data_IF_054004706518
#
_entry.id   IF_054004706518
#
_cell.length_a   1.000
_cell.length_b   1.000
_cell.length_c   1.000
_cell.angle_alpha   90.00
_cell.angle_beta   90.00
_cell.angle_gamma   90.00
#
_symmetry.space_group_name_H-M   'P 1'
#
loop_
_entity.id
_entity.type
_entity.pdbx_description
1 polymer ?
#
# COMPACT_ATOMS: atom_id res chain seq x y z
N UNK A 1 -0.50 6.64 34.13
CA UNK A 1 -1.65 7.13 32.76
C UNK A 1 -1.10 5.87 31.64
N UNK A 2 -1.89 6.08 30.75
CA UNK A 2 -1.73 4.95 29.36
C UNK A 2 -0.61 5.66 28.59
N UNK A 3 -0.02 6.53 28.42
CA UNK A 3 0.78 7.07 27.69
C UNK A 3 2.59 6.80 28.30
N UNK A 4 2.41 6.71 29.91
CA UNK A 4 3.67 5.92 30.43
C UNK A 4 3.46 4.62 30.53
N UNK A 5 2.26 3.86 30.39
CA UNK A 5 3.10 2.35 29.57
C UNK A 5 3.17 2.21 28.37
N UNK A 6 3.05 2.73 27.92
CA UNK A 6 3.42 2.74 25.82
C UNK A 6 4.93 3.07 26.12
N UNK A 7 5.49 3.77 26.97
CA UNK A 7 6.76 4.67 26.94
C UNK A 7 7.77 3.34 27.56
N UNK A 8 7.06 2.94 28.14
CA UNK A 8 7.71 2.09 28.93
C UNK A 8 8.29 0.41 28.11
N UNK A 9 6.71 0.12 27.09
CA UNK A 9 7.07 -0.61 26.03
C UNK A 9 7.65 -0.59 24.82
N UNK A 10 7.81 0.95 24.27
CA UNK A 10 8.42 0.73 23.65
C UNK A 10 10.06 0.79 23.58
N UNK A 11 10.47 1.16 25.11
CA UNK A 11 11.77 1.04 25.30
C UNK A 11 12.06 -0.30 25.83
N UNK A 12 11.44 -0.94 26.58
CA UNK A 12 11.60 -2.33 26.45
C UNK A 12 11.92 -2.90 25.20
N UNK A 13 10.97 -2.86 24.23
CA UNK A 13 10.95 -3.63 22.73
C UNK A 13 11.85 -3.45 22.07
N UNK A 14 12.64 -1.96 22.07
CA UNK A 14 13.99 -1.32 21.60
C UNK A 14 14.69 -2.20 22.08
N UNK A 15 14.87 -2.21 23.54
CA UNK A 15 16.14 -3.01 24.19
C UNK A 15 16.23 -4.69 23.47
N UNK A 16 14.92 -5.40 23.42
CA UNK A 16 15.05 -7.08 22.66
C UNK A 16 15.19 -6.73 21.43
N UNK A 17 14.85 -6.01 21.11
CA UNK A 17 15.02 -5.79 19.04
C UNK A 17 16.74 -5.47 19.33
N UNK A 18 17.51 -4.98 19.77
CA UNK A 18 18.80 -4.67 20.16
C UNK A 18 19.94 -6.08 20.18
N UNK A 19 19.29 -6.77 20.81
CA UNK A 19 19.72 -7.85 21.46
C UNK A 19 19.47 -9.06 19.97
N UNK A 20 17.66 -8.93 19.86
CA UNK A 20 17.71 -10.04 18.95
C UNK A 20 16.46 -8.93 17.82
N UNK A 21 17.11 -9.87 16.28
CA UNK A 21 16.46 -9.34 15.41
C UNK A 21 14.93 -10.38 15.31
N UNK A 22 13.92 -9.39 14.76
CA UNK A 22 12.53 -9.92 14.80
C UNK A 22 11.42 -9.61 14.27
N UNK A 23 11.03 -9.72 12.97
CA UNK A 23 9.60 -9.44 12.37
C UNK A 23 8.40 -9.15 13.32
N UNK A 24 7.98 -9.93 14.12
CA UNK A 24 7.39 -9.79 14.85
C UNK A 24 7.34 -8.62 16.02
N UNK A 25 8.71 -8.57 16.40
CA UNK A 25 9.27 -7.49 17.23
C UNK A 25 9.13 -6.12 16.92
N UNK A 26 9.59 -6.59 15.33
CA UNK A 26 9.80 -5.02 14.69
C UNK A 26 8.23 -4.83 14.31
N UNK A 27 7.10 -5.04 14.20
CA UNK A 27 6.13 -5.16 14.27
C UNK A 27 5.19 -4.83 15.46
N UNK A 28 5.45 -5.56 16.39
CA UNK A 28 5.18 -5.10 17.90
C UNK A 28 5.68 -3.26 18.16
N UNK A 29 6.61 -3.14 18.12
CA UNK A 29 7.42 -1.67 18.10
C UNK A 29 6.85 -0.66 17.57
N UNK A 30 6.18 -1.24 15.92
CA UNK A 30 5.88 -0.38 15.09
C UNK A 30 4.20 0.14 15.80
N UNK A 31 3.86 -0.88 15.95
CA UNK A 31 2.07 -1.34 17.00
C UNK A 31 1.92 0.11 17.89
N UNK A 32 3.16 0.01 19.25
CA UNK A 32 3.32 1.03 20.29
C UNK A 32 3.56 2.26 19.69
N UNK A 33 4.25 2.47 18.41
CA UNK A 33 4.75 3.71 18.00
C UNK A 33 3.30 4.58 17.35
N UNK A 34 2.53 3.93 17.12
CA UNK A 34 0.90 4.03 16.64
C UNK A 34 0.19 4.58 17.69
N UNK A 35 -0.01 3.36 18.49
CA UNK A 35 -0.54 3.36 19.59
C UNK A 35 -0.25 5.07 20.84
N UNK A 36 1.14 5.41 20.92
CA UNK A 36 1.88 6.34 21.40
C UNK A 36 1.03 7.52 20.43
N UNK A 37 1.08 7.83 19.13
CA UNK A 37 0.67 8.57 18.27
C UNK A 37 -1.29 8.70 18.29
N UNK A 38 -2.00 8.52 19.42
CA UNK A 38 -2.98 8.26 18.91
C UNK A 38 -4.00 7.45 17.64
N UNK A 39 -3.05 6.16 17.44
CA UNK A 39 -3.39 5.79 16.03
C UNK A 39 -3.32 6.08 15.01
N UNK A 40 -2.17 7.16 14.68
CA UNK A 40 -1.11 7.91 13.74
C UNK A 40 -0.52 6.59 12.96
N UNK A 41 0.03 6.21 11.77
CA UNK A 41 1.06 5.75 11.50
C UNK A 41 2.17 6.68 11.28
N UNK A 42 3.04 6.86 12.51
CA UNK A 42 4.24 7.99 12.02
C UNK A 42 5.56 7.10 11.26
N UNK A 43 6.22 7.99 10.71
CA UNK A 43 7.08 7.59 10.27
C UNK A 43 8.67 6.64 10.44
N UNK A 44 8.48 6.92 12.14
CA UNK A 44 9.08 5.33 13.16
C UNK A 44 8.76 4.13 13.00
N UNK A 45 7.22 4.47 12.95
CA UNK A 45 6.26 3.51 12.57
C UNK A 45 6.87 2.64 10.71
N UNK A 46 6.55 3.25 10.30
CA UNK A 46 6.64 2.99 8.90
C UNK A 46 7.49 2.41 8.31
N UNK A 47 9.17 3.14 9.14
CA UNK A 47 10.23 2.43 8.66
C UNK A 47 10.26 0.79 9.20
N UNK A 48 9.39 0.54 10.77
CA UNK A 48 9.55 -1.19 10.74
C UNK A 48 8.75 -1.90 10.22
N UNK A 49 7.43 -1.00 10.34
CA UNK A 49 7.04 -2.01 8.77
C UNK A 49 7.55 -2.48 7.65
N UNK A 50 8.31 -1.36 7.37
CA UNK A 50 8.93 -1.72 6.00
C UNK A 50 10.48 -2.28 6.26
N UNK A 51 10.96 -2.71 7.28
CA UNK A 51 12.36 -3.40 7.44
C UNK A 51 11.36 -5.06 8.06
N UNK A 52 10.15 -5.13 8.51
CA UNK A 52 9.50 -6.66 9.18
C UNK A 52 8.88 -7.11 7.53
N UNK A 53 8.77 -5.64 6.65
CA UNK A 53 7.74 -6.93 5.24
C UNK A 53 9.37 -7.01 4.59
N UNK A 54 10.04 -6.41 4.19
CA UNK A 54 11.49 -6.40 3.88
C UNK A 54 12.01 -8.06 4.12
N UNK A 55 12.04 -8.34 5.58
CA UNK A 55 12.27 -9.45 5.81
C UNK A 55 10.93 -10.73 6.09
N UNK A 56 10.80 -10.80 5.77
CA UNK A 56 8.91 -11.32 6.09
C UNK A 56 7.62 -10.83 5.23
N UNK A 57 7.75 -11.17 4.21
CA UNK A 57 6.55 -10.28 3.50
C UNK A 57 4.86 -10.85 3.83
N UNK A 58 5.19 -11.77 4.31
CA UNK A 58 3.90 -12.62 4.69
C UNK A 58 3.49 -11.82 7.03
N UNK A 59 4.45 -11.47 7.19
CA UNK A 59 4.44 -11.25 9.00
C UNK A 59 3.09 -10.42 9.04
N UNK A 60 2.06 -11.59 9.98
CA UNK A 60 0.95 -10.78 9.19
C UNK A 60 0.73 -9.30 10.70
N UNK A 61 1.35 -8.79 11.41
CA UNK A 61 1.34 -7.29 12.15
C UNK A 61 1.80 -6.84 11.56
N UNK A 62 3.14 -7.02 10.51
CA UNK A 62 3.58 -5.93 9.49
C UNK A 62 2.38 -5.47 8.64
N UNK A 63 1.68 -7.14 7.92
CA UNK A 63 0.96 -6.56 6.75
C UNK A 63 -0.55 -5.74 7.38
N UNK A 64 -0.92 -6.16 8.74
CA UNK A 64 -1.94 -5.51 9.17
C UNK A 64 -1.96 -3.89 9.72
N UNK A 65 -0.29 -3.44 9.66
CA UNK A 65 -0.12 -1.69 10.16
C UNK A 65 0.28 -1.51 8.68
N UNK A 66 0.54 -2.63 8.00
CA UNK A 66 0.87 -1.41 6.19
C UNK A 66 -0.57 -1.21 5.25
N UNK A 67 -1.86 -1.84 5.89
CA UNK A 67 -2.99 -1.64 5.68
C UNK A 67 -3.48 -0.52 5.95
N UNK A 68 -3.55 -0.39 7.22
CA UNK A 68 -3.80 0.82 8.26
C UNK A 68 -2.92 2.34 7.73
N UNK A 69 -1.84 2.04 7.56
CA UNK A 69 -0.96 3.18 6.79
C UNK A 69 -1.51 3.44 5.29
N UNK A 70 -1.88 2.96 4.43
CA UNK A 70 -2.31 2.57 3.15
C UNK A 70 -3.86 3.37 3.28
N UNK A 71 -4.69 3.38 3.98
CA UNK A 71 -6.08 3.71 4.58
C UNK A 71 -5.68 5.05 4.35
N UNK A 72 -4.99 5.17 5.89
CA UNK A 72 -4.51 6.93 6.25
C UNK A 72 -4.33 7.99 5.39
N UNK A 73 -3.60 6.92 4.53
CA UNK A 73 -2.88 8.36 2.68
C UNK A 73 -3.75 8.24 1.80
N UNK A 74 -5.08 7.23 2.04
CA UNK A 74 -5.95 7.67 0.98
C UNK A 74 -5.85 6.23 0.34
N UNK A 75 -5.28 5.78 0.29
CA UNK A 75 -4.86 4.15 -0.27
C UNK A 75 -6.00 2.97 0.21
N UNK A 76 -7.35 3.39 -0.52
CA UNK A 76 -8.38 2.63 0.70
C UNK A 76 -8.22 0.89 -0.47
N UNK A 77 -8.02 1.14 -1.95
CA UNK A 77 -8.32 0.10 -2.54
C UNK A 77 -6.98 -0.57 -1.94
N UNK A 78 -5.74 -0.40 -2.23
CA UNK A 78 -4.34 -1.20 -1.48
C UNK A 78 -4.62 -1.43 -0.10
N UNK A 79 -5.07 -0.72 0.79
CA UNK A 79 -5.57 -1.18 2.22
C UNK A 79 -6.43 -2.54 2.08
N UNK A 80 -7.52 -2.66 1.41
CA UNK A 80 -8.52 -3.18 1.08
C UNK A 80 -7.88 -4.75 1.12
N UNK A 81 -7.03 -4.33 -0.54
CA UNK A 81 -7.13 -6.07 -0.42
C UNK A 81 -5.83 -6.15 0.41
N UNK A 82 -4.55 -5.81 0.98
CA UNK A 82 -3.73 -5.89 1.80
C UNK A 82 -4.14 -7.08 3.44
N UNK A 83 -4.84 -6.43 3.46
CA UNK A 83 -6.05 -7.34 4.55
C UNK A 83 -6.99 -8.04 4.59
N UNK A 84 -7.03 -8.20 2.99
CA UNK A 84 -8.04 -9.31 2.28
C UNK A 84 -7.58 -10.37 2.65
N UNK A 85 -5.80 -10.61 1.69
CA UNK A 85 -5.03 -10.94 1.82
C UNK A 85 -4.55 -11.81 2.72
N UNK A 86 -4.60 -10.73 3.87
CA UNK A 86 -4.59 -11.64 5.24
C UNK A 86 -5.39 -12.11 5.77
N UNK A 87 -6.95 -11.87 5.99
CA UNK A 87 -7.65 -12.04 6.39
C UNK A 87 -7.95 -13.73 6.16
N UNK A 88 -7.26 -14.13 4.47
CA UNK A 88 -7.25 -15.42 4.25
C UNK A 88 -6.46 -16.41 4.86
N UNK A 89 -5.58 -15.68 5.45
CA UNK A 89 -4.37 -16.52 6.05
C UNK A 89 -4.54 -16.57 7.55
N UNK A 90 -5.35 -15.75 8.09
CA UNK A 90 -5.79 -15.69 9.37
C UNK A 90 -6.82 -16.63 10.23
N UNK A 91 -6.28 -17.76 11.14
CA UNK A 91 -6.88 -18.42 11.71
C UNK A 91 -8.09 -17.96 12.19
N UNK A 92 -9.49 -19.04 12.18
CA UNK A 92 -10.69 -18.82 12.99
C UNK A 92 -10.57 -18.17 14.51
N UNK A 93 -9.40 -18.16 15.18
CA UNK A 93 -9.18 -18.37 16.84
C UNK A 93 -8.29 -17.24 16.79
N UNK A 94 -7.91 -16.38 15.68
CA UNK A 94 -7.28 -15.69 15.90
C UNK A 94 -7.76 -14.20 16.36
N UNK A 95 -7.07 -13.91 17.86
CA UNK A 95 -8.15 -12.61 18.43
C UNK A 95 -8.25 -10.71 17.57
N UNK A 96 -7.40 -11.29 16.63
CA UNK A 96 -7.32 -9.65 15.70
C UNK A 96 -7.97 -9.71 14.56
N UNK A 97 -8.81 -11.17 14.19
CA UNK A 97 -9.70 -11.63 12.88
C UNK A 97 -10.94 -10.87 12.96
N UNK A 98 -11.47 -10.14 14.02
CA UNK A 98 -12.68 -9.35 14.13
C UNK A 98 -12.05 -7.78 14.01
N UNK A 99 -11.10 -7.21 14.12
CA UNK A 99 -10.46 -5.78 13.71
C UNK A 99 -10.36 -5.94 12.49
N UNK A 100 -9.71 -6.28 11.73
CA UNK A 100 -9.42 -6.87 10.29
C UNK A 100 -10.54 -6.92 9.68
N UNK A 101 -11.35 -7.81 9.85
CA UNK A 101 -12.66 -7.65 9.29
C UNK A 101 -13.47 -6.42 9.47
N UNK A 102 -13.51 -5.89 10.62
CA UNK A 102 -14.04 -4.31 10.83
C UNK A 102 -13.19 -3.15 9.72
N UNK A 103 -11.70 -3.42 9.96
CA UNK A 103 -10.91 -2.09 8.92
C UNK A 103 -11.43 -2.77 7.19
N UNK A 104 -11.73 -4.72 7.00
CA UNK A 104 -11.71 -4.62 5.66
C UNK A 104 -13.34 -3.54 5.01
N UNK A 105 -14.36 -4.11 6.05
CA UNK A 105 -15.52 -3.75 5.73
C UNK A 105 -15.61 -2.05 5.39
N UNK A 106 -14.90 -1.22 6.52
CA UNK A 106 -14.99 -0.15 6.44
C UNK A 106 -14.54 0.50 4.92
N UNK A 107 -12.62 0.16 4.50
CA UNK A 107 -12.64 0.05 3.40
C UNK A 107 -13.49 0.03 2.38
N UNK A 108 -14.32 -1.33 2.07
CA UNK A 108 -14.73 -2.23 1.25
C UNK A 108 -15.93 -0.71 1.37
N UNK A 109 -16.74 -0.20 2.07
CA UNK A 109 -17.72 0.66 2.17
C UNK A 109 -17.30 1.83 1.38
N UNK A 110 -16.40 2.48 1.64
CA UNK A 110 -15.23 3.54 0.69
C UNK A 110 -15.16 3.39 -0.51
N UNK A 111 -15.14 2.18 -0.68
CA UNK A 111 -15.03 2.20 -2.16
C UNK A 111 -16.06 1.69 -2.52
N UNK A 112 -17.39 1.72 -2.01
CA UNK A 112 -18.58 1.31 -3.37
C UNK A 112 -18.90 -0.35 -3.44
N UNK A 113 -18.10 -1.33 -2.61
CA UNK A 113 -18.35 -2.46 -2.69
C UNK A 113 -19.37 -3.10 -2.39
N UNK A 114 -20.21 -3.54 -2.85
CA UNK A 114 -21.24 -3.89 -2.12
C UNK A 114 -20.98 -5.39 -1.43
N UNK A 115 -22.20 -5.25 -0.40
CA UNK A 115 -21.69 -6.55 0.98
C UNK A 115 -21.80 -7.95 0.17
N UNK A 116 -22.42 -8.28 -0.75
CA UNK A 116 -22.46 -9.33 -0.90
C UNK A 116 -21.34 -10.19 -2.19
N UNK A 117 -21.21 -8.80 -2.75
CA UNK A 117 -19.23 -9.46 -3.81
C UNK A 117 -18.50 -8.94 -2.45
N UNK A 118 -18.22 -8.48 -1.43
CA UNK A 118 -17.62 -8.56 0.04
C UNK A 118 -17.53 -10.26 0.25
N UNK A 119 -18.98 -10.55 0.79
CA UNK A 119 -19.02 -11.72 1.30
C UNK A 119 -18.02 -13.04 0.85
N UNK A 120 -18.85 -12.78 -0.52
CA UNK A 120 -18.26 -13.70 -1.45
C UNK A 120 -16.38 -14.10 -1.48
N UNK A 121 -16.09 -12.33 -1.79
CA UNK A 121 -14.79 -12.40 -1.79
C UNK A 121 -13.87 -12.92 -0.21
N UNK A 122 -14.47 -12.62 0.67
CA UNK A 122 -13.80 -13.34 2.57
C UNK A 122 -14.35 -15.03 2.55
N UNK A 123 -15.61 -15.34 1.43
CA UNK A 123 -15.76 -16.62 1.70
C UNK A 123 -14.94 -17.66 0.51
N UNK A 124 -14.73 -17.56 -0.49
CA UNK A 124 -14.19 -17.82 -1.79
C UNK A 124 -12.53 -18.08 -1.27
N UNK A 125 -12.21 -18.19 -0.24
CA UNK A 125 -10.97 -18.25 -0.12
C UNK A 125 -10.55 -19.29 1.59
N UNK A 126 -11.36 -19.80 2.15
CA UNK A 126 -11.47 -21.01 3.20
C UNK A 126 -10.82 -22.18 2.85
N UNK A 127 -11.76 -22.31 1.21
CA UNK A 127 -11.75 -23.92 0.70
C UNK A 127 -10.66 -24.03 -0.57
N UNK A 128 -10.59 -22.96 -1.35
CA UNK A 128 -9.62 -23.34 -2.41
C UNK A 128 -8.46 -23.24 -1.85
N UNK A 129 -8.15 -22.77 -0.61
CA UNK A 129 -6.42 -22.50 -0.09
C UNK A 129 -5.83 -23.39 0.73
N UNK A 130 -6.60 -24.39 1.30
CA UNK A 130 -6.60 -25.29 2.25
C UNK A 130 -5.47 -26.88 1.17
N UNK A 131 -6.20 -26.68 0.07
CA UNK A 131 -5.63 -27.66 -0.79
C UNK A 131 -4.71 -27.59 -1.16
N UNK A 132 -4.65 -26.54 -1.95
CA UNK A 132 -3.64 -25.89 -2.90
C UNK A 132 -2.57 -25.36 -2.06
N UNK A 133 -2.38 -24.86 -0.61
CA UNK A 133 -1.67 -24.18 0.06
C UNK A 133 -0.63 -25.97 0.42
N UNK A 134 -1.73 -26.76 1.09
CA UNK A 134 -0.49 -27.73 1.69
C UNK A 134 0.04 -28.46 0.34
N UNK A 135 -0.56 -28.85 -0.32
CA UNK A 135 0.23 -29.21 -1.49
C UNK A 135 1.55 -28.74 -1.85
N UNK A 136 1.44 -27.29 -1.76
CA UNK A 136 2.51 -26.28 -2.28
C UNK A 136 4.04 -26.16 -1.40
N UNK A 137 3.04 -26.32 0.02
CA UNK A 137 3.78 -25.89 1.22
C UNK A 137 4.93 -27.42 1.35
N UNK A 138 4.59 -29.04 1.08
CA UNK A 138 5.15 -29.96 1.43
C UNK A 138 6.24 -29.75 -0.23
N UNK A 139 6.10 -29.33 -0.90
CA UNK A 139 7.31 -28.91 -2.85
C UNK A 139 8.70 -28.22 -1.62
N UNK A 140 9.16 -28.73 -2.28
CA UNK A 140 10.62 -28.49 -1.74
C UNK A 140 10.51 -26.77 -2.59
N UNK A 141 11.50 -25.67 -2.31
CA UNK A 141 11.30 -24.36 -2.81
C UNK A 141 11.86 -24.36 -3.96
N UNK A 142 12.47 -25.05 -5.12
CA UNK A 142 12.43 -25.26 -6.16
C UNK A 142 11.07 -25.29 -6.65
N UNK A 143 10.30 -26.49 -6.66
CA UNK A 143 8.98 -26.75 -6.95
C UNK A 143 8.30 -25.82 -6.75
N UNK A 144 7.55 -25.74 -5.29
CA UNK A 144 7.09 -24.06 -4.55
C UNK A 144 7.15 -23.06 -5.87
N UNK A 145 8.39 -22.61 -5.64
CA UNK A 145 8.61 -21.55 -6.77
C UNK A 145 8.53 -21.73 -8.50
N UNK A 146 8.39 -23.14 -8.68
CA UNK A 146 7.73 -23.21 -9.95
C UNK A 146 6.18 -23.32 -10.18
N UNK A 147 5.49 -24.11 -9.16
CA UNK A 147 4.20 -24.25 -8.79
C UNK A 147 3.57 -22.56 -9.20
N UNK A 148 4.13 -22.16 -8.26
CA UNK A 148 3.84 -20.19 -7.98
C UNK A 148 3.70 -19.52 -9.75
N UNK A 149 4.81 -19.65 -9.75
CA UNK A 149 5.39 -19.17 -11.70
C UNK A 149 4.07 -19.74 -12.22
N UNK A 150 3.67 -20.61 -12.56
CA UNK A 150 2.77 -21.81 -13.25
C UNK A 150 1.74 -20.73 -12.83
N UNK A 151 1.00 -20.71 -11.77
CA UNK A 151 -0.20 -20.40 -11.69
C UNK A 151 -0.32 -18.65 -11.64
N UNK A 152 0.87 -17.69 -11.49
CA UNK A 152 1.13 -16.60 -12.12
C UNK A 152 0.89 -16.05 -13.53
N UNK A 153 1.36 -17.04 -14.33
CA UNK A 153 1.02 -17.40 -16.16
C UNK A 153 -0.03 -17.54 -16.03
N UNK A 154 -0.80 -18.57 -15.19
CA UNK A 154 -2.32 -18.60 -15.99
C UNK A 154 -2.95 -17.60 -15.53
N UNK A 155 -3.15 -17.15 -14.76
CA UNK A 155 -3.58 -15.78 -13.93
C UNK A 155 -3.46 -14.48 -15.38
N UNK A 156 -2.27 -14.36 -15.81
CA UNK A 156 -1.98 -13.51 -16.76
C UNK A 156 -2.66 -13.72 -18.28
N UNK A 157 -2.80 -15.59 -18.23
CA UNK A 157 -3.25 -16.37 -20.00
C UNK A 157 -4.70 -15.71 -19.47
N UNK A 158 -5.28 -16.06 -18.75
CA UNK A 158 -6.82 -15.82 -18.30
C UNK A 158 -7.12 -14.53 -18.45
N UNK A 159 -6.46 -13.33 -18.02
CA UNK A 159 -6.75 -11.58 -18.20
C UNK A 159 -6.36 -11.90 -19.37
N UNK A 160 -5.76 -12.02 -20.19
CA UNK A 160 -6.00 -11.57 -21.99
C UNK A 160 -7.56 -11.89 -22.45
N UNK A 161 -8.00 -12.87 -21.94
CA UNK A 161 -9.34 -13.50 -22.38
C UNK A 161 -10.51 -12.09 -21.46
N UNK A 162 -10.46 -12.12 -20.46
CA UNK A 162 -11.37 -11.68 -19.64
C UNK A 162 -10.40 -10.25 -19.19
N UNK A 163 -10.44 -8.92 -20.11
CA UNK A 163 -9.97 -8.13 -19.86
C UNK A 163 -10.21 -7.58 -19.03
N UNK A 164 -11.80 -7.53 -18.63
CA UNK A 164 -12.66 -6.34 -17.50
C UNK A 164 -12.26 -7.17 -16.12
N UNK A 165 -11.64 -7.87 -15.90
CA UNK A 165 -11.28 -8.12 -14.66
C UNK A 165 -10.06 -7.43 -13.88
N UNK A 166 -10.95 -5.98 -13.21
CA UNK A 166 -9.93 -5.47 -12.97
C UNK A 166 -9.61 -6.26 -11.61
N UNK A 167 -9.74 -6.65 -11.17
CA UNK A 167 -9.17 -7.27 -9.48
C UNK A 167 -8.08 -8.49 -10.29
N UNK A 168 -8.68 -8.92 -11.19
CA UNK A 168 -7.36 -10.22 -11.23
C UNK A 168 -6.58 -9.26 -11.86
N UNK A 169 -6.11 -8.16 -12.33
CA UNK A 169 -5.28 -7.67 -12.74
C UNK A 169 -4.36 -6.95 -11.96
N UNK A 170 -5.23 -6.57 -10.76
CA UNK A 170 -4.22 -5.84 -9.52
C UNK A 170 -3.88 -7.13 -9.15
N UNK A 171 -4.16 -8.29 -8.70
CA UNK A 171 -3.45 -9.46 -8.38
C UNK A 171 -2.63 -10.05 -8.87
N UNK A 172 -2.70 -9.86 -10.17
CA UNK A 172 -1.72 -10.70 -11.27
C UNK A 172 -0.30 -8.86 -10.95
N UNK A 173 -0.09 -7.88 -10.64
CA UNK A 173 0.00 -6.81 -10.79
C UNK A 173 1.25 -7.55 -9.71
N UNK A 174 0.08 -7.28 -8.41
CA UNK A 174 1.09 -8.07 -6.84
C UNK A 174 1.76 -8.90 -6.86
N UNK A 175 1.20 -10.02 -7.75
CA UNK A 175 1.97 -11.61 -7.35
C UNK A 175 3.62 -11.11 -8.69
N UNK A 176 3.44 -10.55 -9.39
CA UNK A 176 4.83 -9.90 -10.18
C UNK A 176 5.77 -9.41 -9.20
N UNK A 177 4.90 -8.57 -8.81
CA UNK A 177 6.30 -8.04 -7.89
C UNK A 177 6.38 -8.79 -6.81
N UNK A 178 5.86 -9.62 -6.51
CA UNK A 178 6.00 -10.53 -5.04
C UNK A 178 7.62 -11.47 -5.81
N UNK A 179 7.15 -11.66 -6.90
CA UNK A 179 8.15 -12.61 -7.82
C UNK A 179 9.81 -12.07 -8.42
N UNK A 180 9.38 -10.28 -8.16
CA UNK A 180 10.54 -9.90 -8.70
C UNK A 180 10.83 -9.57 -9.71
N UNK A 181 9.80 -9.79 -10.82
CA UNK A 181 9.16 -9.96 -11.80
C UNK A 181 8.63 -8.30 -12.42
N UNK A 182 9.18 -7.07 -12.05
CA UNK A 182 8.88 -5.84 -12.05
C UNK A 182 8.64 -5.09 -13.28
N UNK A 183 9.21 -5.70 -14.22
CA UNK A 183 8.76 -5.11 -15.87
C UNK A 183 7.47 -6.46 -16.30
N UNK A 184 6.99 -7.09 -15.67
CA UNK A 184 5.67 -7.47 -15.91
C UNK A 184 4.88 -6.93 -14.87
N UNK A 185 5.55 -6.67 -13.73
CA UNK A 185 4.15 -6.37 -13.32
C UNK A 185 4.00 -4.80 -13.45
N UNK A 186 4.82 -3.73 -13.90
CA UNK A 186 4.10 -2.86 -14.35
C UNK A 186 3.26 -2.84 -15.62
N UNK A 187 3.51 -3.72 -16.51
CA UNK A 187 2.69 -4.17 -17.75
C UNK A 187 1.59 -4.38 -17.33
N UNK A 188 1.38 -5.74 -16.36
CA UNK A 188 -0.32 -5.71 -15.61
C UNK A 188 -0.80 -4.71 -15.47
N UNK A 189 -0.51 -3.68 -14.40
CA UNK A 189 -0.71 -2.38 -14.25
C UNK A 189 -1.08 -1.29 -15.25
N UNK A 190 -0.39 -0.93 -15.91
CA UNK A 190 -0.75 -0.50 -17.03
C UNK A 190 -1.96 -0.85 -17.93
N UNK A 191 -1.97 -2.17 -18.04
CA UNK A 191 -3.13 -2.75 -18.94
C UNK A 191 -4.52 -2.53 -17.86
N UNK A 192 -4.33 -2.52 -16.58
CA UNK A 192 -5.13 -2.75 -15.49
C UNK A 192 -5.89 -1.22 -15.72
N UNK A 193 -5.08 -0.20 -16.09
CA UNK A 193 -5.14 1.52 -15.77
C UNK A 193 -6.11 1.65 -16.92
N UNK A 194 -5.58 1.20 -18.27
CA UNK A 194 -6.03 1.61 -19.59
C UNK A 194 -7.42 0.80 -19.54
N UNK A 195 -7.91 -0.49 -19.52
CA UNK A 195 -9.05 -0.78 -19.20
C UNK A 195 -9.90 0.08 -18.29
N UNK A 196 -9.40 0.39 -17.13
CA UNK A 196 -10.29 1.47 -16.00
C UNK A 196 -10.06 2.81 -16.13
N UNK A 197 -9.71 3.73 -17.25
CA UNK A 197 -9.69 4.84 -16.93
C UNK A 197 -9.91 5.76 -15.94
N UNK A 198 -11.00 5.74 -15.52
CA UNK A 198 -11.71 6.61 -14.39
C UNK A 198 -10.93 6.05 -13.18
N UNK A 199 -10.54 4.75 -13.03
CA UNK A 199 -9.99 4.58 -11.90
C UNK A 199 -8.93 5.28 -11.25
N UNK A 200 -9.18 6.13 -10.28
CA UNK A 200 -7.70 6.80 -9.93
C UNK A 200 -6.90 6.00 -9.24
N UNK A 201 -7.24 5.58 -7.93
CA UNK A 201 -6.47 4.24 -7.68
C UNK A 201 -5.45 3.59 -7.95
N UNK A 202 -5.86 3.08 -9.11
CA UNK A 202 -4.74 2.57 -10.14
C UNK A 202 -4.33 3.25 -10.84
N UNK A 203 -3.96 4.75 -11.20
CA UNK A 203 -3.86 5.94 -11.87
C UNK A 203 -2.51 5.99 -10.59
N UNK A 204 -2.76 6.25 -9.33
CA UNK A 204 -2.08 6.66 -8.63
C UNK A 204 -1.29 5.42 -7.91
N UNK A 205 -1.80 3.71 -8.29
CA UNK A 205 -0.60 3.18 -8.10
C UNK A 205 0.38 3.34 -9.37
N UNK A 206 0.25 3.20 -10.56
CA UNK A 206 0.85 3.19 -12.12
C UNK A 206 1.84 4.58 -11.60
N UNK A 207 1.51 5.67 -11.64
CA UNK A 207 2.06 6.83 -10.50
C UNK A 207 3.44 6.98 -9.64
N UNK A 208 2.96 6.19 -8.31
CA UNK A 208 3.67 6.12 -7.55
C UNK A 208 4.99 4.93 -8.10
N UNK A 209 4.36 3.74 -8.96
CA UNK A 209 6.06 2.62 -9.83
C UNK A 209 6.66 3.47 -10.48
N UNK A 210 6.14 4.45 -11.46
CA UNK A 210 7.00 4.92 -11.98
C UNK A 210 7.58 6.70 -11.75
N UNK A 211 7.05 7.07 -10.68
CA UNK A 211 7.94 8.00 -9.77
C UNK A 211 7.78 7.58 -8.33
N UNK A 212 8.79 6.60 -8.14
CA UNK A 212 9.29 6.25 -6.47
C UNK A 212 9.71 7.58 -6.02
N UNK A 213 9.60 7.94 -4.47
CA UNK A 213 9.25 8.59 -3.60
C UNK A 213 10.52 9.45 -2.78
N UNK A 214 11.21 7.91 -3.09
CA UNK A 214 12.45 7.98 -2.33
C UNK A 214 13.60 8.33 -3.18
N UNK A 215 13.32 8.94 -4.66
CA UNK A 215 14.55 9.22 -5.98
C UNK A 215 13.97 10.94 -6.03
N UNK A 216 14.81 11.28 -6.75
CA UNK A 216 14.51 12.56 -7.48
C UNK A 216 13.23 12.56 -8.95
N UNK A 217 11.93 12.79 -8.70
CA UNK A 217 11.13 12.12 -9.79
C UNK A 217 11.68 12.88 -11.21
N UNK A 218 11.83 11.78 -11.88
CA UNK A 218 12.07 12.16 -13.68
C UNK A 218 10.66 12.12 -14.10
N UNK A 219 10.30 12.94 -14.66
CA UNK A 219 8.60 13.13 -15.31
C UNK A 219 9.15 12.67 -16.55
N UNK A 220 8.27 11.51 -17.39
CA UNK A 220 7.75 11.22 -18.33
C UNK A 220 6.43 11.84 -19.51
N UNK A 221 6.63 11.83 -20.30
CA UNK A 221 4.77 12.07 -20.99
C UNK A 221 3.64 11.13 -20.55
N UNK A 222 4.12 9.95 -20.23
CA UNK A 222 3.08 9.04 -19.83
C UNK A 222 2.67 9.37 -17.85
N UNK A 223 4.11 9.84 -17.27
CA UNK A 223 3.45 10.33 -15.63
C UNK A 223 2.82 11.46 -15.29
N UNK A 224 3.59 12.85 -16.59
CA UNK A 224 2.68 14.21 -16.31
C UNK A 224 1.30 13.58 -16.90
N UNK A 225 0.63 12.50 -17.70
CA UNK A 225 -0.59 12.26 -18.28
C UNK A 225 -1.01 11.69 -17.50
N UNK A 226 -0.80 10.80 -16.27
CA UNK A 226 -1.10 10.46 -15.45
C UNK A 226 -1.70 11.20 -14.40
N UNK A 227 -0.91 12.33 -13.84
CA UNK A 227 -0.89 13.45 -12.77
C UNK A 227 -1.78 14.43 -13.61
N UNK A 228 -2.45 14.73 -14.39
CA UNK A 228 -3.09 15.36 -15.25
C UNK A 228 -4.73 14.65 -15.24
N UNK A 229 -4.76 13.50 -15.53
CA UNK A 229 -5.72 12.64 -15.48
C UNK A 229 -6.54 12.65 -13.92
N UNK A 230 -5.04 12.28 -12.75
CA UNK A 230 -5.53 12.28 -11.84
C UNK A 230 -6.28 13.50 -10.98
N UNK A 231 -5.75 14.66 -11.74
CA UNK A 231 -6.14 15.33 -11.08
C UNK A 231 -7.64 16.42 -11.59
N UNK A 232 -7.43 15.98 -13.04
CA UNK A 232 -9.23 16.21 -13.55
C UNK A 232 -10.16 15.45 -12.88
N UNK A 233 -9.94 14.32 -12.30
CA UNK A 233 -11.03 13.12 -11.72
C UNK A 233 -11.32 13.59 -10.00
N UNK A 234 -9.83 13.89 -9.37
CA UNK A 234 -10.09 14.59 -8.27
C UNK A 234 -9.00 15.57 -8.18
N UNK A 235 -9.62 16.80 -8.59
CA UNK A 235 -8.57 18.13 -8.15
C UNK A 235 -8.40 18.02 -6.74
N UNK A 236 -8.45 17.65 -5.44
CA UNK A 236 -7.94 17.46 -4.28
C UNK A 236 -7.22 16.54 -4.37
N UNK A 237 -6.79 15.23 -5.01
CA UNK A 237 -6.06 14.39 -4.89
C UNK A 237 -4.50 14.62 -4.15
N UNK A 238 -4.11 13.89 -3.34
CA UNK A 238 -2.74 14.24 -2.45
C UNK A 238 -1.91 14.31 -3.54
N UNK A 239 -1.71 13.08 -4.59
CA UNK A 239 -0.92 12.64 -5.23
C UNK A 239 -0.95 13.29 -6.45
N UNK A 240 -2.04 13.99 -6.89
CA UNK A 240 -1.56 14.38 -7.91
C UNK A 240 -1.05 15.73 -7.78
N UNK A 241 -1.50 16.48 -6.28
CA UNK A 241 -1.15 17.37 -6.56
C UNK A 241 0.51 17.79 -5.67
N UNK A 242 0.95 16.47 -5.14
CA UNK A 242 2.19 16.65 -4.74
C UNK A 242 3.13 16.58 -5.98
N UNK A 243 3.02 15.64 -7.28
CA UNK A 243 3.53 15.00 -7.95
C UNK A 243 3.73 16.29 -9.20
N UNK A 244 2.31 17.62 -9.10
CA UNK A 244 2.20 18.49 -10.08
C UNK A 244 3.15 19.31 -9.58
N UNK A 245 3.15 19.44 -8.09
CA UNK A 245 4.21 20.64 -7.62
C UNK A 245 5.69 20.42 -7.60
N UNK A 246 5.67 18.92 -7.88
CA UNK A 246 7.68 18.99 -8.56
C UNK A 246 7.79 19.10 -10.01
N UNK A 247 6.91 18.36 -10.51
CA UNK A 247 7.11 18.51 -12.50
C UNK A 247 6.74 20.00 -12.70
N UNK A 248 6.03 20.89 -11.64
CA UNK A 248 6.41 22.74 -11.79
C UNK A 248 7.58 23.20 -11.13
N UNK A 249 7.67 22.04 -10.18
CA UNK A 249 9.39 22.86 -9.60
C UNK A 249 10.82 22.20 -10.74
N UNK A 250 10.64 21.01 -11.28
CA UNK A 250 11.57 20.23 -12.34
C UNK A 250 11.72 21.21 -13.38
N UNK A 251 10.25 22.11 -13.92
CA UNK A 251 10.31 23.03 -14.97
C UNK A 251 10.70 24.65 -14.53
N UNK A 252 11.01 24.60 -13.43
CA UNK A 252 11.35 26.24 -13.25
C UNK A 252 10.48 27.25 -13.08
N UNK A 253 9.19 26.65 -12.86
CA UNK A 253 7.65 27.08 -12.57
C UNK A 253 7.33 27.12 -11.35
N UNK A 254 8.12 28.33 -10.67
CA UNK A 254 8.51 28.15 -8.98
C UNK A 254 6.81 28.62 -8.46
N UNK A 255 6.41 29.68 -8.96
CA UNK A 255 4.92 30.07 -8.70
C UNK A 255 3.48 29.20 -8.87
N UNK A 256 3.88 28.41 -9.93
CA UNK A 256 3.06 26.78 -9.80
C UNK A 256 2.94 25.52 -8.86
N UNK A 257 4.54 25.66 -8.74
CA UNK A 257 5.02 24.89 -7.37
C UNK A 257 4.49 24.71 -6.48
N UNK A 258 4.36 25.92 -5.67
CA UNK A 258 3.76 26.76 -4.40
C UNK A 258 2.68 26.48 -4.87
N UNK A 259 2.04 26.77 -5.87
CA UNK A 259 0.59 26.76 -5.77
C UNK A 259 -0.29 25.61 -5.34
N UNK A 260 0.40 24.26 -6.03
CA UNK A 260 0.33 22.72 -6.13
C UNK A 260 0.39 22.28 -4.81
N UNK A 261 1.65 23.09 -3.93
CA UNK A 261 1.69 22.49 -2.80
C UNK A 261 0.78 23.22 -1.55
N UNK A 262 0.75 24.40 -1.75
CA UNK A 262 -0.58 24.94 -1.01
C UNK A 262 -1.90 24.84 -1.10
N UNK A 263 -2.32 24.07 -2.35
CA UNK A 263 -3.05 22.90 -1.92
C UNK A 263 -3.30 21.55 -1.27
N UNK A 264 -1.78 21.17 -1.68
CA UNK A 264 -1.69 19.65 -1.11
C UNK A 264 -1.92 19.86 0.23
N UNK A 265 -0.85 20.91 1.06
CA UNK A 265 -1.01 21.07 2.85
C UNK A 265 -2.18 21.47 3.65
N UNK A 266 -3.21 21.46 2.57
CA UNK A 266 -5.12 21.74 2.59
C UNK A 266 -5.24 20.39 3.07
N UNK A 267 -4.65 19.41 1.93
CA UNK A 267 -5.25 18.17 2.63
C UNK A 267 -4.82 17.04 3.86
N UNK A 268 -3.31 17.78 3.89
CA UNK A 268 -2.72 17.17 5.07
C UNK A 268 -2.76 17.13 6.04
N UNK A 269 -2.55 16.17 7.22
CA UNK A 269 -2.31 16.90 8.49
C UNK A 269 -1.14 17.88 9.00
N UNK A 270 -1.64 19.05 9.75
CA UNK A 270 -0.40 19.95 9.54
C UNK A 270 0.66 19.27 10.48
N UNK A 271 0.69 18.55 11.14
CA UNK A 271 2.10 18.06 11.84
C UNK A 271 2.48 16.78 11.09
N UNK A 272 2.17 16.57 10.17
CA UNK A 272 2.53 15.36 9.31
C UNK A 272 4.19 15.51 8.46
N UNK A 273 4.58 14.09 8.32
CA UNK A 273 6.08 14.49 8.01
C UNK A 273 6.14 15.38 6.21
N UNK A 274 5.03 14.80 5.60
CA UNK A 274 4.98 15.73 4.30
C UNK A 274 4.87 16.40 4.21
N UNK A 275 3.67 17.34 5.35
CA UNK A 275 3.46 18.84 5.83
C UNK A 275 4.84 19.46 5.67
N UNK A 276 5.27 19.03 6.96
CA UNK A 276 6.91 19.53 7.10
C UNK A 276 8.28 19.66 6.07
N UNK A 277 7.79 18.80 5.40
CA UNK A 277 8.81 18.70 4.36
C UNK A 277 8.62 19.76 2.66
N UNK A 278 7.12 19.66 2.50
CA UNK A 278 6.38 20.31 1.68
C UNK A 278 6.67 22.30 1.80
N UNK A 279 6.47 21.70 3.56
CA UNK A 279 6.52 23.43 3.98
C UNK A 279 7.88 24.05 4.00
N UNK A 280 8.96 22.91 4.12
CA UNK A 280 10.61 23.28 3.52
C UNK A 280 10.73 23.82 2.27
N UNK A 281 10.62 23.26 1.01
CA UNK A 281 10.63 23.98 0.18
C UNK A 281 9.82 24.78 -0.63
N UNK A 282 8.51 25.17 0.13
CA UNK A 282 7.95 26.17 -0.14
C UNK A 282 8.64 27.14 -0.02
N UNK A 283 9.37 27.16 1.47
CA UNK A 283 10.18 28.55 2.01
C UNK A 283 11.63 28.48 1.09
N UNK A 284 12.16 27.53 0.76
CA UNK A 284 13.57 27.50 -0.50
C UNK A 284 12.70 28.25 -1.61
N UNK A 285 11.78 28.04 -1.87
CA UNK A 285 11.48 28.97 -3.11
C UNK A 285 11.05 30.42 -3.19
N UNK A 286 10.51 30.42 -2.55
CA UNK A 286 10.21 32.04 -1.86
C UNK A 286 11.67 33.21 -1.71
N UNK A 287 12.70 32.11 -1.13
CA UNK A 287 13.90 33.31 -1.07
C UNK A 287 14.79 33.12 -2.16
#
# INVERSE_FOLDING_TARGET
SQLNKTDIEISSLKKILSIKNSTKLKSLLAQAYIRKADGQVTSKAQKLINEALAEDPLDPGANFLNGLAQSQIGNEMLAFEIWTELYKRTGENDTWKKDLENNIRSAAKKLGISQKTLENKLKDNVLANNGLTKEILNLNEKEQNLRINQMVEQLADRLKDDKNDFEGWVRLYQSYKVLGSNEKALKALRDATKLNPKNINLKQMLLRELLPTNKKPVFSNETNKLVDDILVLDPNNVDGLFFSGFAAYNKGEKKKAITYWDLLLKQLPKESLMSKEINKRIRLLQD
#
